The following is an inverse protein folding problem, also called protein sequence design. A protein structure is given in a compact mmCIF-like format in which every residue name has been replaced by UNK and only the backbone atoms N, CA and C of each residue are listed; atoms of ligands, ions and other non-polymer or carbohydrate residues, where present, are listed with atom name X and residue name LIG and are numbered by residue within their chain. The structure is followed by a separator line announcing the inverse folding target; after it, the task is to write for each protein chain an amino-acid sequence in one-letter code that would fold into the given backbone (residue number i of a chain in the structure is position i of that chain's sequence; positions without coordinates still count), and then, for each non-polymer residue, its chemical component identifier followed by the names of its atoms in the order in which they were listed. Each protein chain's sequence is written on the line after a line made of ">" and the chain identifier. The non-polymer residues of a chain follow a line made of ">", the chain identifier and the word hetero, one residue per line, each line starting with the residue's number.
data_IF_027489673457
#
_entry.id   IF_027489673457
#
_cell.length_a   1.000
_cell.length_b   1.000
_cell.length_c   1.000
_cell.angle_alpha   90.00
_cell.angle_beta   90.00
_cell.angle_gamma   90.00
#
_symmetry.space_group_name_H-M   'P 1'
#
loop_
_entity.id
_entity.type
_entity.pdbx_description
1 polymer ?
#
# COMPACT_ATOMS: atom_id res chain seq x y z
N UNK A 1 58.43 45.13 -33.58
CA UNK A 1 58.33 44.29 -32.51
C UNK A 1 57.28 44.94 -31.67
N UNK A 2 56.37 45.21 -32.03
CA UNK A 2 55.16 45.29 -31.16
C UNK A 2 53.65 45.02 -31.31
N UNK A 3 53.80 43.99 -32.28
CA UNK A 3 52.01 43.51 -32.58
C UNK A 3 51.92 41.58 -31.88
N UNK A 4 52.62 41.16 -30.76
CA UNK A 4 51.57 39.90 -30.66
C UNK A 4 51.68 40.05 -28.63
N UNK A 5 51.85 41.20 -28.19
CA UNK A 5 51.62 41.25 -26.63
C UNK A 5 49.77 41.76 -26.80
N UNK A 6 49.68 42.24 -27.83
CA UNK A 6 47.49 42.50 -27.55
C UNK A 6 46.86 41.34 -27.65
N UNK A 7 47.29 40.50 -28.67
CA UNK A 7 46.88 38.76 -28.88
C UNK A 7 47.05 38.33 -27.64
N UNK A 8 48.06 37.98 -26.89
CA UNK A 8 48.91 36.91 -25.46
C UNK A 8 47.52 37.61 -24.45
N UNK A 9 47.23 38.93 -24.53
CA UNK A 9 46.91 39.68 -23.17
C UNK A 9 45.03 39.32 -23.73
N UNK A 10 44.91 39.51 -24.89
CA UNK A 10 43.41 39.36 -25.23
C UNK A 10 42.84 37.30 -24.24
N UNK A 11 44.21 36.55 -25.13
CA UNK A 11 43.81 35.40 -24.94
C UNK A 11 44.01 34.89 -23.22
N UNK A 12 44.82 35.47 -22.26
CA UNK A 12 44.98 35.46 -20.98
C UNK A 12 43.61 36.08 -20.57
N UNK A 13 43.20 37.18 -20.80
CA UNK A 13 41.51 37.63 -20.43
C UNK A 13 40.20 36.44 -20.28
N UNK A 14 40.66 35.95 -21.91
CA UNK A 14 39.58 35.10 -22.35
C UNK A 14 39.72 33.51 -21.26
N UNK A 15 40.28 32.80 -20.75
CA UNK A 15 40.72 32.13 -20.01
C UNK A 15 40.22 32.28 -18.86
N UNK A 16 41.00 33.20 -18.02
CA UNK A 16 40.33 33.88 -16.86
C UNK A 16 39.27 33.86 -16.89
N UNK A 17 38.46 34.44 -17.70
CA UNK A 17 36.65 34.46 -17.72
C UNK A 17 36.30 33.04 -17.60
N UNK A 18 36.67 31.77 -19.01
CA UNK A 18 35.98 30.61 -18.28
C UNK A 18 36.48 29.81 -17.18
N UNK A 19 37.64 30.09 -16.36
CA UNK A 19 38.20 29.81 -14.91
C UNK A 19 36.90 30.13 -13.54
N UNK A 20 36.91 31.51 -14.03
CA UNK A 20 35.91 32.09 -13.34
C UNK A 20 34.52 31.51 -12.86
N UNK A 21 34.09 31.22 -14.09
CA UNK A 21 32.71 30.88 -13.72
C UNK A 21 32.33 29.29 -13.74
N UNK A 22 33.48 28.46 -13.79
CA UNK A 22 33.95 27.30 -12.99
C UNK A 22 33.55 26.95 -12.15
N UNK A 23 34.29 27.96 -11.90
CA UNK A 23 34.63 28.16 -9.41
C UNK A 23 33.56 28.73 -9.36
N UNK A 24 32.69 29.68 -9.92
CA UNK A 24 31.79 30.21 -8.69
C UNK A 24 30.68 28.71 -9.19
N UNK A 25 30.39 28.54 -10.30
CA UNK A 25 29.60 27.00 -9.74
C UNK A 25 29.85 26.18 -9.23
N UNK A 26 31.13 25.39 -9.14
CA UNK A 26 31.60 24.50 -8.34
C UNK A 26 31.51 25.20 -6.63
N UNK A 27 31.43 26.19 -6.11
CA UNK A 27 31.39 27.17 -5.03
C UNK A 27 29.87 26.70 -4.50
N UNK A 28 28.59 26.72 -5.60
CA UNK A 28 27.26 26.72 -4.99
C UNK A 28 27.02 25.14 -5.35
N UNK A 29 27.69 24.38 -5.87
CA UNK A 29 27.28 23.03 -5.29
C UNK A 29 27.84 22.19 -4.37
N UNK A 30 29.19 22.61 -4.12
CA UNK A 30 29.83 22.55 -2.52
C UNK A 30 29.08 23.25 -1.00
N UNK A 31 28.36 24.15 -1.87
CA UNK A 31 27.43 25.18 -0.48
C UNK A 31 25.68 23.92 -0.71
N UNK A 32 25.30 23.47 -1.74
CA UNK A 32 24.13 22.61 -1.54
C UNK A 32 24.72 21.13 -1.03
N UNK A 33 25.67 20.83 -1.28
CA UNK A 33 26.21 19.51 -0.57
C UNK A 33 26.71 19.89 0.97
N UNK A 34 27.12 21.13 1.16
CA UNK A 34 27.56 21.26 2.44
C UNK A 34 26.12 21.37 3.68
N UNK A 35 25.12 22.01 2.94
CA UNK A 35 23.73 22.45 4.00
C UNK A 35 23.24 20.72 3.83
N UNK A 36 22.81 20.23 2.81
CA UNK A 36 22.24 18.64 2.88
C UNK A 36 23.21 17.67 3.85
N UNK A 37 24.80 17.79 3.88
CA UNK A 37 25.22 17.14 4.93
C UNK A 37 25.30 17.26 6.44
N UNK A 38 25.32 18.73 6.34
CA UNK A 38 25.14 19.54 7.74
C UNK A 38 24.01 19.88 8.64
N UNK A 39 23.34 20.19 7.29
CA UNK A 39 21.87 20.91 7.94
C UNK A 39 20.67 20.31 7.70
N UNK A 40 20.72 18.59 7.02
CA UNK A 40 19.70 18.36 6.99
C UNK A 40 18.43 18.40 7.48
N UNK A 41 17.29 18.39 6.89
CA UNK A 41 15.75 17.99 7.54
C UNK A 41 15.44 17.09 7.39
N UNK A 42 15.60 16.34 6.44
CA UNK A 42 14.80 14.96 5.61
C UNK A 42 14.40 14.55 6.94
N UNK A 43 15.45 14.23 8.17
CA UNK A 43 14.24 13.25 9.12
C UNK A 43 13.28 13.70 10.13
N UNK A 44 13.48 14.99 9.85
CA UNK A 44 12.34 16.01 10.75
C UNK A 44 11.41 16.08 9.66
N UNK A 45 11.63 16.32 8.57
CA UNK A 45 10.06 16.57 7.82
C UNK A 45 9.79 15.01 7.20
N UNK A 46 10.84 14.44 7.04
CA UNK A 46 10.06 12.94 6.97
C UNK A 46 8.77 12.50 8.77
N UNK A 47 9.35 12.66 9.44
CA UNK A 47 8.81 12.48 10.83
C UNK A 47 7.18 13.12 11.07
N UNK A 48 7.39 14.45 10.13
CA UNK A 48 6.70 15.15 10.30
C UNK A 48 5.48 15.02 9.63
N UNK A 49 5.72 14.70 8.01
CA UNK A 49 4.77 13.89 7.25
C UNK A 49 4.44 12.21 7.34
N UNK A 50 5.13 12.02 7.84
CA UNK A 50 4.91 10.18 7.51
C UNK A 50 3.92 9.87 9.03
N UNK A 51 4.81 10.06 10.39
CA UNK A 51 4.64 9.99 11.83
C UNK A 51 3.11 11.04 11.99
N UNK A 52 3.14 12.11 11.87
CA UNK A 52 2.45 12.96 12.77
C UNK A 52 1.22 13.52 11.48
N UNK A 53 1.36 12.97 10.16
CA UNK A 53 0.15 13.37 9.32
C UNK A 53 -0.02 11.95 8.79
N UNK A 54 0.24 11.09 8.71
CA UNK A 54 0.34 9.82 8.00
C UNK A 54 0.10 9.14 7.00
N UNK A 55 -0.96 8.22 6.85
CA UNK A 55 -1.54 7.80 5.39
C UNK A 55 -2.19 8.99 4.37
N UNK A 56 -2.00 9.54 3.17
CA UNK A 56 -2.96 10.43 2.88
C UNK A 56 -3.15 10.17 1.15
N UNK A 57 -4.23 9.93 1.53
CA UNK A 57 -5.16 9.54 0.26
C UNK A 57 -5.92 10.40 -0.05
N UNK A 58 -6.12 11.16 -1.56
CA UNK A 58 -6.91 12.11 -2.30
C UNK A 58 -8.28 12.04 -1.48
N UNK A 59 -8.67 12.90 -0.96
CA UNK A 59 -10.20 13.50 -0.77
C UNK A 59 -9.98 12.87 0.90
N UNK A 60 -8.98 12.43 1.08
CA UNK A 60 -9.35 12.51 2.89
C UNK A 60 -8.68 13.15 3.59
N UNK A 61 -8.86 13.88 4.99
CA UNK A 61 -8.34 15.11 5.78
C UNK A 61 -6.54 15.07 6.15
N UNK A 62 -6.31 13.73 5.96
CA UNK A 62 -4.79 13.61 6.20
C UNK A 62 -3.96 14.34 4.91
N UNK A 63 -4.71 14.45 3.54
CA UNK A 63 -4.24 15.25 2.46
C UNK A 63 -4.04 16.50 2.47
N UNK A 64 -5.37 16.86 3.00
CA UNK A 64 -5.64 18.37 3.15
C UNK A 64 -4.70 19.21 3.90
N UNK A 65 -4.32 18.02 5.56
CA UNK A 65 -3.19 18.60 6.45
C UNK A 65 -1.77 18.60 5.88
N UNK A 66 -1.36 17.55 5.02
CA UNK A 66 -0.52 17.14 4.18
C UNK A 66 -0.58 18.28 2.97
N UNK A 67 -1.15 19.30 2.58
CA UNK A 67 -0.63 20.27 1.76
C UNK A 67 -0.81 21.24 1.94
N UNK A 68 -1.47 21.54 3.20
CA UNK A 68 -1.30 22.85 4.00
C UNK A 68 -0.09 22.48 4.60
N UNK A 69 0.43 22.12 5.46
CA UNK A 69 1.80 21.51 5.75
C UNK A 69 2.87 21.94 4.79
N UNK A 70 2.42 21.38 3.82
CA UNK A 70 3.75 21.69 2.50
C UNK A 70 3.88 23.40 1.84
N UNK A 71 2.76 24.11 2.34
CA UNK A 71 2.35 25.55 1.89
C UNK A 71 3.26 26.01 2.79
N UNK A 72 2.83 25.52 4.43
CA UNK A 72 3.60 26.27 5.88
C UNK A 72 4.94 26.00 5.67
N UNK A 73 5.67 24.52 5.29
CA UNK A 73 6.98 25.07 5.04
C UNK A 73 7.17 25.13 4.15
N UNK A 74 7.21 25.81 3.00
CA UNK A 74 7.74 26.76 1.46
C UNK A 74 7.92 28.02 2.20
N UNK A 75 6.71 28.51 3.03
CA UNK A 75 6.41 29.60 3.42
C UNK A 75 7.90 29.87 4.44
N UNK A 76 8.31 28.85 5.70
CA UNK A 76 9.02 29.20 6.76
C UNK A 76 10.47 29.00 5.63
N UNK A 77 10.96 28.81 4.29
CA UNK A 77 11.95 28.69 2.99
C UNK A 77 12.18 29.91 2.81
N UNK A 78 10.65 31.53 2.75
CA UNK A 78 10.44 32.44 2.00
C UNK A 78 10.30 32.37 0.58
N UNK A 79 9.15 30.70 0.28
CA UNK A 79 9.06 30.62 -1.05
C UNK A 79 7.39 30.55 -0.76
N UNK A 80 6.62 31.20 -1.57
CA UNK A 80 5.47 31.42 -1.73
C UNK A 80 4.99 30.22 -2.44
N UNK A 81 3.92 29.52 -1.74
CA UNK A 81 3.51 28.50 -2.36
C UNK A 81 1.92 28.40 -2.19
N UNK A 82 0.62 28.44 -2.94
CA UNK A 82 -0.28 28.04 -2.45
C UNK A 82 -1.01 26.73 -2.95
N UNK A 83 -2.13 26.27 -2.32
CA UNK A 83 -3.25 25.24 -2.64
C UNK A 83 -3.95 25.48 -3.85
N UNK A 84 -4.01 24.44 -4.91
CA UNK A 84 -4.56 24.91 -6.01
C UNK A 84 -6.02 23.53 -6.32
N UNK A 85 -7.26 23.75 -5.69
CA UNK A 85 -8.40 22.81 -6.60
C UNK A 85 -8.29 22.29 -7.63
N UNK A 86 -8.17 21.39 -7.63
CA UNK A 86 -8.20 20.67 -9.08
C UNK A 86 -9.48 19.80 -9.29
N UNK A 87 -9.91 19.60 -8.39
CA UNK A 87 -11.04 18.37 -8.36
C UNK A 87 -11.92 18.29 -7.49
N UNK A 88 -13.04 17.46 -7.26
CA UNK A 88 -13.68 16.83 -6.46
C UNK A 88 -13.59 15.28 -6.08
N UNK A 89 -12.85 15.16 -4.83
CA UNK A 89 -13.36 13.30 -4.79
C UNK A 89 -14.00 13.13 -3.56
N UNK A 90 -14.59 11.88 -3.67
CA UNK A 90 -15.23 11.56 -2.04
C UNK A 90 -14.65 11.14 -1.00
N UNK A 91 -14.81 11.80 -0.19
CA UNK A 91 -14.27 11.85 1.63
C UNK A 91 -14.11 10.72 1.87
N UNK A 92 -13.28 10.54 2.39
CA UNK A 92 -13.26 9.21 3.22
C UNK A 92 -11.70 9.31 4.24
N UNK A 93 -12.60 8.78 5.72
CA UNK A 93 -11.37 8.96 7.18
C UNK A 93 -11.58 7.75 7.91
N UNK A 94 -10.33 7.15 7.96
CA UNK A 94 -10.16 6.12 8.28
C UNK A 94 -10.08 6.42 9.91
N UNK A 95 -10.93 5.27 10.56
CA UNK A 95 -11.02 5.02 12.09
C UNK A 95 -10.34 3.62 12.70
N UNK A 96 -10.41 3.24 13.58
CA UNK A 96 -9.81 2.33 14.18
C UNK A 96 -10.43 0.91 13.18
N UNK A 97 -9.72 0.28 13.66
CA UNK A 97 -9.47 -1.56 13.10
C UNK A 97 -9.31 -2.26 13.51
N UNK A 98 -10.46 -3.40 14.39
CA UNK A 98 -9.42 -4.65 15.30
C UNK A 98 -10.62 -5.52 14.61
N UNK A 99 -9.39 -6.49 14.60
CA UNK A 99 -9.51 -8.21 13.48
C UNK A 99 -8.98 -9.30 15.06
N UNK A 100 -10.15 -10.34 15.39
CA UNK A 100 -9.35 -11.15 16.37
C UNK A 100 -9.93 -12.90 15.91
N UNK A 101 -9.18 -13.75 16.03
CA UNK A 101 -9.62 -14.71 15.67
C UNK A 101 -10.16 -14.76 17.00
N UNK A 102 -11.35 -16.13 17.46
CA UNK A 102 -11.96 -16.07 18.50
C UNK A 102 -11.45 -17.97 18.09
N UNK A 103 -11.47 -18.57 17.65
CA UNK A 103 -11.66 -20.03 17.33
C UNK A 103 -10.74 -20.40 16.39
N UNK A 104 -9.87 -21.74 16.14
CA UNK A 104 -10.01 -22.29 17.38
C UNK A 104 -9.32 -21.74 18.82
N UNK A 105 -8.34 -20.92 18.40
CA UNK A 105 -7.79 -20.07 19.89
C UNK A 105 -7.99 -18.49 19.51
N UNK A 106 -7.73 -17.72 20.62
CA UNK A 106 -7.55 -16.17 20.85
C UNK A 106 -6.47 -16.00 20.38
N UNK A 107 -6.22 -15.06 19.35
CA UNK A 107 -5.37 -14.18 18.43
C UNK A 107 -5.73 -12.60 18.00
N UNK A 108 -5.26 -11.92 18.19
CA UNK A 108 -5.32 -10.90 17.48
C UNK A 108 -4.82 -10.65 16.36
N UNK A 109 -5.11 -10.52 15.12
CA UNK A 109 -4.51 -10.20 13.88
C UNK A 109 -4.57 -9.17 13.35
N UNK A 110 -3.06 -8.87 13.06
CA UNK A 110 -2.73 -7.63 12.13
C UNK A 110 -4.03 -7.34 10.81
N UNK A 111 -4.45 -5.99 10.47
CA UNK A 111 -5.27 -5.77 9.69
C UNK A 111 -5.97 -4.59 9.32
N UNK A 112 -6.09 -3.70 8.05
CA UNK A 112 -6.56 -2.73 8.33
C UNK A 112 -7.84 -2.59 7.20
N UNK A 113 -8.91 -1.64 7.24
CA UNK A 113 -10.00 -1.60 6.64
C UNK A 113 -9.36 -0.79 5.91
N UNK A 114 -9.77 -1.52 4.39
CA UNK A 114 -10.01 -0.54 2.79
C UNK A 114 -10.19 0.58 2.35
N UNK A 115 -9.36 1.17 2.31
CA UNK A 115 -9.80 2.56 1.74
C UNK A 115 -11.18 2.62 1.07
N UNK A 116 -12.22 3.59 1.26
CA UNK A 116 -13.64 3.72 1.21
C UNK A 116 -14.23 2.48 1.59
N UNK A 117 -13.83 1.61 2.38
CA UNK A 117 -14.87 0.26 2.50
C UNK A 117 -15.90 1.02 4.01
N UNK A 118 -17.25 0.92 3.60
CA UNK A 118 -18.18 0.31 4.90
C UNK A 118 -17.79 0.15 6.14
N UNK A 119 -17.77 0.95 7.33
CA UNK A 119 -17.16 0.06 8.87
C UNK A 119 -18.64 -0.12 9.09
N UNK A 120 -18.29 -1.21 9.63
CA UNK A 120 -19.43 -1.74 11.04
C UNK A 120 -19.46 -1.13 11.98
N UNK A 121 -19.90 0.34 12.33
CA UNK A 121 -19.87 1.19 12.64
C UNK A 121 -19.61 0.83 14.47
N UNK A 122 -18.36 0.87 14.50
CA UNK A 122 -17.91 0.49 15.75
C UNK A 122 -18.23 -0.86 16.52
N UNK A 123 -19.14 -1.36 15.30
CA UNK A 123 -19.91 -2.95 16.42
C UNK A 123 -19.13 -3.85 15.69
N UNK A 124 -18.88 -4.89 17.00
CA UNK A 124 -17.77 -6.13 16.34
C UNK A 124 -18.91 -7.08 15.51
N UNK A 125 -19.04 -7.58 14.61
CA UNK A 125 -18.92 -8.50 13.72
C UNK A 125 -18.39 -9.50 13.41
N UNK A 126 -18.90 -10.94 14.46
CA UNK A 126 -18.58 -11.89 14.62
C UNK A 126 -19.15 -13.35 13.88
N UNK A 127 -18.13 -14.39 12.50
CA UNK A 127 -18.50 -14.82 11.69
C UNK A 127 -17.28 -15.91 11.37
N UNK A 128 -18.19 -17.08 11.26
CA UNK A 128 -17.29 -17.99 10.66
C UNK A 128 -15.91 -17.61 8.88
N UNK A 129 -15.23 -18.14 8.41
CA UNK A 129 -14.92 -17.42 7.23
C UNK A 129 -15.12 -19.22 5.69
N UNK A 130 -15.22 -18.50 5.00
CA UNK A 130 -15.01 -19.61 3.80
C UNK A 130 -14.11 -18.59 2.74
N UNK A 131 -13.23 -19.45 2.17
CA UNK A 131 -12.25 -19.14 1.08
C UNK A 131 -13.47 -19.32 -0.41
N UNK A 132 -12.81 -18.65 -1.32
CA UNK A 132 -13.59 -18.43 -2.51
C UNK A 132 -13.57 -19.92 -2.95
N UNK A 133 -14.26 -20.54 -3.60
CA UNK A 133 -14.21 -21.87 -4.27
C UNK A 133 -13.14 -22.37 -5.80
N UNK A 134 -12.92 -23.54 -5.74
CA UNK A 134 -12.46 -23.22 -7.34
C UNK A 134 -13.62 -24.26 -8.13
N UNK A 135 -13.93 -23.79 -8.82
CA UNK A 135 -15.59 -23.74 -9.04
C UNK A 135 -14.90 -24.00 -10.90
N UNK A 136 -15.70 -25.25 -11.57
CA UNK A 136 -15.56 -25.08 -13.13
C UNK A 136 -16.18 -24.37 -13.91
N UNK A 137 -16.83 -22.96 -13.50
CA UNK A 137 -17.38 -22.13 -14.10
C UNK A 137 -18.56 -21.21 -13.59
N UNK A 138 -18.68 -20.26 -13.89
CA UNK A 138 -19.66 -18.81 -13.43
C UNK A 138 -21.14 -19.68 -12.79
N UNK A 139 -21.94 -20.54 -13.48
CA UNK A 139 -22.43 -21.17 -13.17
C UNK A 139 -22.38 -22.02 -11.47
N UNK A 140 -21.21 -22.94 -11.63
CA UNK A 140 -21.16 -23.65 -10.43
C UNK A 140 -20.72 -22.46 -9.80
N UNK A 141 -19.97 -20.92 -9.53
CA UNK A 141 -19.95 -20.61 -8.64
C UNK A 141 -20.93 -19.61 -8.07
N UNK A 142 -22.37 -19.71 -9.08
CA UNK A 142 -23.89 -18.93 -8.58
C UNK A 142 -24.01 -20.07 -7.81
N UNK A 143 -24.08 -20.97 -7.96
CA UNK A 143 -24.85 -22.50 -7.29
C UNK A 143 -24.02 -22.61 -5.80
N UNK A 144 -22.76 -22.18 -5.74
CA UNK A 144 -22.47 -22.13 -4.64
C UNK A 144 -22.07 -20.84 -3.46
N UNK A 145 -22.82 -19.57 -4.00
CA UNK A 145 -23.02 -17.91 -3.23
C UNK A 145 -23.62 -18.50 -2.30
N UNK A 146 -24.80 -19.37 -2.03
CA UNK A 146 -25.29 -19.61 -0.94
C UNK A 146 -24.89 -19.49 0.80
N UNK A 147 -23.14 -20.21 0.20
CA UNK A 147 -22.47 -20.68 1.43
C UNK A 147 -21.65 -19.58 1.76
N UNK A 148 -21.62 -17.98 1.36
CA UNK A 148 -21.29 -16.83 2.31
C UNK A 148 -22.26 -15.94 2.79
N UNK A 149 -23.23 -16.40 3.10
CA UNK A 149 -24.54 -16.10 3.88
C UNK A 149 -23.70 -16.22 5.17
N UNK A 150 -23.91 -15.04 6.03
CA UNK A 150 -23.60 -14.50 7.10
C UNK A 150 -21.95 -15.12 7.56
N UNK A 151 -20.93 -14.83 6.45
CA UNK A 151 -19.95 -15.40 6.94
C UNK A 151 -18.87 -14.28 6.21
N UNK A 152 -17.40 -14.26 6.71
CA UNK A 152 -16.51 -13.67 5.94
C UNK A 152 -15.79 -14.26 5.04
N UNK A 153 -15.91 -13.30 3.72
CA UNK A 153 -14.86 -14.63 2.48
C UNK A 153 -13.39 -14.21 2.15
N UNK A 154 -12.74 -14.70 2.51
CA UNK A 154 -11.35 -14.41 1.85
C UNK A 154 -11.04 -14.74 0.41
N UNK A 155 -10.79 -13.70 -0.14
CA UNK A 155 -10.82 -13.76 -1.51
C UNK A 155 -9.25 -13.46 -2.41
N UNK A 156 -8.30 -13.27 -1.42
CA UNK A 156 -6.88 -13.06 -2.09
C UNK A 156 -6.35 -14.80 -1.77
N UNK A 157 -5.17 -15.22 -2.43
CA UNK A 157 -4.23 -16.55 -2.54
C UNK A 157 -3.39 -16.50 -1.14
N UNK A 158 -3.05 -17.66 -0.43
CA UNK A 158 -2.34 -17.77 0.59
C UNK A 158 -1.15 -17.57 -0.26
N UNK A 159 0.14 -16.42 0.30
CA UNK A 159 1.29 -16.87 0.09
C UNK A 159 1.95 -17.90 0.22
N UNK A 160 3.35 -18.20 -0.28
CA UNK A 160 4.17 -19.57 -0.05
C UNK A 160 4.78 -18.82 0.91
N UNK A 161 5.26 -17.27 1.49
CA UNK A 161 6.28 -16.52 2.18
C UNK A 161 6.29 -15.33 2.45
N UNK A 162 6.34 -14.33 3.42
CA UNK A 162 6.20 -13.76 3.68
C UNK A 162 7.79 -12.73 3.46
N UNK A 163 8.28 -13.18 3.74
CA UNK A 163 9.88 -12.61 3.61
C UNK A 163 9.90 -12.19 2.31
N UNK A 164 10.49 -10.95 2.50
CA UNK A 164 10.77 -9.98 1.18
C UNK A 164 11.78 -10.72 0.11
N UNK A 165 11.46 -9.98 -1.19
CA UNK A 165 12.86 -10.81 -2.39
C UNK A 165 13.95 -10.28 -2.25
N UNK A 166 14.11 -9.21 -1.45
CA UNK A 166 15.48 -8.51 -1.31
C UNK A 166 16.10 -9.16 -0.31
N UNK A 167 15.31 -9.88 0.88
CA UNK A 167 16.08 -10.49 1.86
C UNK A 167 16.46 -12.32 1.24
N UNK A 168 15.56 -12.36 -0.08
CA UNK A 168 15.90 -13.75 -0.18
C UNK A 168 16.87 -13.83 -1.09
N UNK A 169 16.87 -12.48 -2.32
CA UNK A 169 18.19 -12.10 -2.73
C UNK A 169 19.27 -12.29 -2.21
N UNK A 170 19.73 -11.66 -0.65
CA UNK A 170 20.52 -11.04 -0.62
C UNK A 170 20.89 -12.97 0.86
N UNK A 171 20.64 -13.76 1.33
CA UNK A 171 20.70 -14.99 1.64
C UNK A 171 20.26 -16.41 1.34
N UNK A 172 19.56 -16.05 0.37
CA UNK A 172 19.37 -17.55 -0.45
C UNK A 172 20.26 -17.87 -1.59
N UNK A 173 20.29 -19.26 -1.86
CA UNK A 173 21.13 -19.46 -2.85
C UNK A 173 20.30 -18.73 -4.50
N UNK A 174 21.00 -18.69 -5.52
CA UNK A 174 20.51 -18.18 -7.11
C UNK A 174 18.79 -19.59 -7.23
N UNK A 175 19.66 -20.47 -6.99
CA UNK A 175 18.75 -22.02 -7.32
C UNK A 175 17.34 -21.74 -6.14
N UNK A 176 17.23 -21.65 -4.99
CA UNK A 176 16.68 -21.33 -4.04
C UNK A 176 15.79 -20.07 -4.12
N UNK A 177 16.35 -18.98 -4.52
CA UNK A 177 15.73 -17.73 -4.87
C UNK A 177 14.79 -17.95 -6.43
N UNK A 178 15.03 -18.45 -7.18
CA UNK A 178 14.58 -18.96 -8.67
C UNK A 178 13.70 -19.65 -8.46
N UNK A 179 13.66 -20.89 -7.52
CA UNK A 179 12.31 -21.56 -7.22
C UNK A 179 11.08 -21.10 -6.72
N UNK A 180 11.37 -20.13 -5.63
CA UNK A 180 10.64 -19.68 -4.95
C UNK A 180 9.60 -18.78 -5.91
N UNK A 181 10.49 -17.80 -6.57
CA UNK A 181 9.74 -16.80 -7.58
C UNK A 181 8.91 -18.05 -8.82
N UNK A 182 9.24 -18.97 -9.10
CA UNK A 182 8.44 -20.15 -9.99
C UNK A 182 7.15 -20.55 -9.01
N UNK A 183 7.59 -20.72 -8.08
CA UNK A 183 6.13 -21.53 -7.17
C UNK A 183 5.35 -20.23 -6.76
N UNK A 184 5.66 -18.55 -7.04
CA UNK A 184 4.67 -17.43 -6.43
C UNK A 184 3.95 -17.48 -7.78
N UNK A 185 4.95 -17.47 -8.58
CA UNK A 185 3.98 -17.11 -10.44
C UNK A 185 2.89 -18.07 -10.48
N UNK A 186 3.38 -19.63 -10.35
CA UNK A 186 2.59 -20.50 -10.59
C UNK A 186 1.22 -20.54 -9.81
N UNK A 187 1.35 -20.14 -8.34
CA UNK A 187 0.27 -20.50 -7.74
C UNK A 187 -0.42 -18.63 -8.00
N UNK A 188 0.09 -17.62 -8.30
CA UNK A 188 -0.68 -16.37 -8.75
C UNK A 188 -1.52 -16.71 -10.27
N UNK A 189 -1.15 -17.15 -11.14
CA UNK A 189 -1.58 -17.76 -11.93
C UNK A 189 -2.54 -18.66 -11.79
N UNK A 190 -2.72 -19.65 -11.27
CA UNK A 190 -3.59 -20.53 -10.47
C UNK A 190 -4.65 -20.13 -9.79
N UNK A 191 -4.46 -18.82 -8.90
CA UNK A 191 -5.56 -17.76 -8.45
C UNK A 191 -6.26 -17.40 -9.42
N UNK A 192 -5.49 -16.28 -10.52
CA UNK A 192 -6.07 -15.73 -11.27
C UNK A 192 -6.74 -16.37 -12.08
N UNK A 193 -6.90 -17.75 -12.61
CA UNK A 193 -7.82 -18.43 -13.11
C UNK A 193 -8.80 -19.10 -12.29
N UNK A 194 -8.72 -18.98 -10.80
CA UNK A 194 -9.30 -19.60 -9.83
C UNK A 194 -10.38 -18.34 -9.69
N UNK A 195 -10.23 -17.54 -9.49
CA UNK A 195 -11.19 -15.74 -9.66
C UNK A 195 -11.78 -15.71 -11.36
N UNK A 196 -10.96 -15.84 -12.00
CA UNK A 196 -12.00 -15.93 -13.59
C UNK A 196 -12.95 -16.59 -13.71
N UNK A 197 -12.77 -17.99 -13.35
CA UNK A 197 -14.20 -18.43 -13.53
C UNK A 197 -14.79 -18.71 -12.80
N UNK A 198 -15.11 -17.33 -11.58
CA UNK A 198 -15.99 -17.20 -11.15
C UNK A 198 -17.43 -15.98 -12.35
N UNK A 199 -16.46 -15.84 -12.94
CA UNK A 199 -17.55 -14.95 -13.93
C UNK A 199 -17.35 -13.41 -14.27
N UNK A 200 -16.80 -12.78 -12.97
CA UNK A 200 -16.39 -11.94 -12.21
C UNK A 200 -15.15 -11.06 -12.06
N UNK A 201 -15.22 -9.54 -12.31
CA UNK A 201 -13.83 -9.13 -12.07
C UNK A 201 -13.36 -8.55 -10.63
N UNK A 202 -12.24 -8.73 -10.29
CA UNK A 202 -12.28 -8.43 -9.19
C UNK A 202 -12.47 -7.19 -8.52
N UNK A 203 -12.96 -5.84 -9.42
CA UNK A 203 -14.15 -4.92 -9.01
C UNK A 203 -15.71 -5.86 -8.34
N UNK A 204 -15.79 -6.24 -9.27
CA UNK A 204 -17.42 -6.57 -9.39
C UNK A 204 -17.74 -8.18 -8.04
N UNK A 205 -16.69 -8.51 -7.74
CA UNK A 205 -16.80 -10.18 -7.12
C UNK A 205 -17.00 -9.75 -5.78
N UNK A 206 -16.36 -8.29 -4.90
CA UNK A 206 -16.82 -8.41 -3.86
C UNK A 206 -17.93 -7.32 -3.41
N UNK A 207 -18.97 -6.98 -4.71
CA UNK A 207 -20.04 -6.78 -4.73
C UNK A 207 -21.15 -7.48 -4.74
N UNK A 208 -20.64 -9.04 -5.10
CA UNK A 208 -21.53 -10.32 -5.54
C UNK A 208 -21.60 -10.45 -4.08
N UNK A 209 -20.82 -10.71 -3.82
CA UNK A 209 -20.64 -11.54 -2.18
C UNK A 209 -21.70 -10.56 -1.26
N UNK A 210 -21.03 -9.64 -1.42
CA UNK A 210 -22.26 -8.78 -0.28
C UNK A 210 -23.49 -8.87 -0.97
N UNK A 211 -23.84 -9.26 -1.77
CA UNK A 211 -25.43 -9.13 -2.73
C UNK A 211 -25.62 -10.69 -2.36
N UNK A 212 -24.74 -11.39 -2.37
CA UNK A 212 -25.09 -12.99 -1.20
C UNK A 212 -25.03 -13.13 -0.03
N UNK A 213 -25.05 -11.56 1.05
CA UNK A 213 -25.35 -12.05 2.06
C UNK A 213 -23.90 -12.14 2.36
N UNK A 214 -22.74 -12.06 2.70
CA UNK A 214 -21.32 -12.14 2.84
C UNK A 214 -21.28 -11.09 4.23
N UNK A 215 -20.93 -11.16 5.66
CA UNK A 215 -20.47 -9.78 6.20
C UNK A 215 -19.32 -9.22 6.20
N UNK A 216 -18.25 -9.79 5.38
CA UNK A 216 -17.69 -8.52 5.23
C UNK A 216 -16.42 -9.45 4.10
N UNK A 217 -15.08 -8.45 3.32
CA UNK A 217 -14.70 -9.03 2.86
C UNK A 217 -13.41 -9.14 2.85
N UNK A 218 -12.48 -10.36 3.12
CA UNK A 218 -11.05 -10.55 3.25
C UNK A 218 -10.15 -10.66 2.43
N UNK A 219 -9.30 -9.26 2.18
CA UNK A 219 -7.91 -9.70 1.15
C UNK A 219 -6.54 -9.90 1.80
N UNK A 220 -5.00 -9.97 1.42
CA UNK A 220 -4.18 -9.95 1.68
C UNK A 220 -3.79 -9.48 0.41
N UNK A 221 -2.86 -8.08 0.09
CA UNK A 221 -2.46 -7.63 -1.22
C UNK A 221 -1.33 -7.16 -0.94
N UNK A 222 -0.31 -7.88 0.07
CA UNK A 222 0.98 -8.61 0.09
C UNK A 222 1.47 -7.84 -1.26
N UNK A 223 2.73 -6.76 -1.08
CA UNK A 223 3.75 -6.28 -1.89
C UNK A 223 4.91 -6.56 -1.28
N UNK A 224 5.48 -7.31 -1.06
CA UNK A 224 6.88 -7.62 -0.74
C UNK A 224 7.38 -6.73 0.44
N UNK A 225 6.59 -6.40 1.25
CA UNK A 225 6.63 -6.22 2.46
C UNK A 225 6.23 -6.85 3.81
N UNK A 226 6.53 -6.15 5.09
CA UNK A 226 5.83 -6.78 6.44
C UNK A 226 4.50 -6.21 6.78
N UNK A 227 3.56 -6.74 7.21
CA UNK A 227 2.15 -5.81 7.90
C UNK A 227 1.67 -5.92 6.55
N UNK A 228 0.46 -4.93 6.82
CA UNK A 228 -0.50 -4.42 5.46
C UNK A 228 0.00 -3.40 4.51
N UNK A 229 0.58 -4.08 3.47
CA UNK A 229 0.97 -2.84 2.49
C UNK A 229 0.08 -2.47 1.56
N UNK A 230 -0.86 -2.70 1.42
CA UNK A 230 -1.59 -1.74 0.05
C UNK A 230 -3.29 -1.76 0.89
N UNK A 231 -4.32 -0.48 0.89
CA UNK A 231 -5.21 0.09 1.13
C UNK A 231 -5.84 0.19 0.43
N UNK A 232 -6.04 0.22 -0.86
CA UNK A 232 -6.58 0.73 -2.04
C UNK A 232 -7.90 -0.12 -2.11
N UNK A 233 -8.81 0.33 -2.84
CA UNK A 233 -9.91 -0.43 -3.82
C UNK A 233 -10.94 -1.26 -3.06
N UNK A 234 -11.65 -1.01 -1.82
CA UNK A 234 -12.69 -1.48 -1.28
C UNK A 234 -13.65 -1.22 -2.47
N UNK A 235 -14.54 -1.88 -2.83
CA UNK A 235 -15.48 -2.03 -3.74
C UNK A 235 -17.31 -2.39 -3.23
N UNK A 236 -16.99 -3.28 -2.15
CA UNK A 236 -18.40 -2.89 -1.10
C UNK A 236 -19.00 -1.90 -0.80
N UNK A 237 -19.99 -1.56 -0.82
CA UNK A 237 -21.15 -0.37 -0.05
C UNK A 237 -21.68 -0.29 1.35
N UNK A 238 -21.93 -1.75 1.83
CA UNK A 238 -22.61 -2.07 3.07
C UNK A 238 -21.72 -3.12 4.01
N UNK A 239 -20.77 -3.52 3.36
CA UNK A 239 -20.24 -4.91 4.40
C UNK A 239 -18.20 -4.25 4.60
N UNK A 240 -18.20 -4.54 5.50
CA UNK A 240 -16.25 -3.91 5.52
C UNK A 240 -15.23 -5.33 4.47
N UNK A 241 -14.61 -4.52 3.96
CA UNK A 241 -13.46 -4.95 3.15
C UNK A 241 -11.92 -4.84 4.07
N UNK A 242 -11.84 -5.86 4.66
CA UNK A 242 -10.10 -5.29 5.85
C UNK A 242 -9.03 -6.03 4.77
N UNK A 243 -8.08 -5.99 4.97
CA UNK A 243 -6.57 -6.09 3.96
C UNK A 243 -5.83 -6.71 5.67
N UNK A 244 -5.87 -8.30 5.35
CA UNK A 244 -4.94 -8.64 6.40
C UNK A 244 -3.50 -9.05 6.39
N UNK A 245 -2.44 -8.99 7.64
CA UNK A 245 -1.26 -9.20 7.20
C UNK A 245 -1.04 -10.61 6.55
N UNK A 246 0.19 -10.83 5.80
CA UNK A 246 -0.34 -12.27 4.92
C UNK A 246 0.03 -12.90 5.92
N UNK A 247 1.34 -13.12 7.32
CA UNK A 247 1.36 -14.60 8.33
C UNK A 247 0.17 -14.70 8.73
N UNK A 248 -0.71 -13.79 8.84
CA UNK A 248 -2.54 -13.86 9.40
C UNK A 248 -3.07 -14.66 8.91
N UNK A 249 -3.31 -14.15 7.49
CA UNK A 249 -4.37 -14.04 6.45
C UNK A 249 -3.56 -15.51 5.65
N UNK A 250 -2.33 -16.12 6.07
CA UNK A 250 -1.93 -17.32 5.92
C UNK A 250 -2.79 -18.10 6.33
N UNK A 251 -2.31 -17.88 8.26
CA UNK A 251 -3.53 -18.82 9.17
C UNK A 251 -4.50 -19.06 9.11
N UNK A 252 -5.40 -17.97 8.74
CA UNK A 252 -7.08 -18.85 8.54
C UNK A 252 -7.03 -18.98 7.70
N UNK A 253 -6.53 -19.25 6.40
CA UNK A 253 -6.43 -19.37 5.22
C UNK A 253 -6.36 -21.11 5.25
N UNK A 254 -5.13 -21.71 5.98
CA UNK A 254 -5.01 -23.11 6.50
C UNK A 254 -6.11 -23.57 7.41
N UNK A 255 -6.55 -22.66 8.07
CA UNK A 255 -7.45 -23.05 9.17
C UNK A 255 -9.04 -23.91 8.45
N UNK A 256 -9.15 -22.78 7.46
CA UNK A 256 -10.19 -22.84 6.38
C UNK A 256 -10.04 -23.89 5.98
N UNK A 257 -8.69 -24.66 4.86
CA UNK A 257 -8.67 -26.40 4.09
C UNK A 257 -8.40 -26.75 5.18
N UNK A 258 -8.20 -26.93 6.41
CA UNK A 258 -7.99 -28.10 7.46
C UNK A 258 -9.34 -28.42 7.75
N UNK A 259 -10.28 -27.69 7.48
CA UNK A 259 -11.96 -27.89 8.08
C UNK A 259 -12.49 -27.52 9.50
N UNK A 260 -11.27 -26.47 10.04
CA UNK A 260 -11.35 -26.15 11.49
C UNK A 260 -11.96 -24.71 11.73
N UNK A 261 -12.85 -24.43 10.94
CA UNK A 261 -13.89 -23.01 10.67
C UNK A 261 -14.08 -22.17 11.52
N UNK A 262 -12.59 -21.69 11.16
CA UNK A 262 -11.96 -20.41 12.21
C UNK A 262 -13.07 -19.63 11.92
N UNK A 263 -13.37 -18.72 13.43
CA UNK A 263 -14.17 -17.56 13.77
C UNK A 263 -13.69 -16.30 13.99
N UNK A 264 -13.83 -15.34 13.11
CA UNK A 264 -13.38 -14.11 13.54
C UNK A 264 -14.14 -13.28 14.16
N UNK A 265 -13.66 -11.93 14.75
CA UNK A 265 -14.36 -11.02 15.24
C UNK A 265 -13.84 -9.65 14.17
N UNK A 266 -14.36 -8.67 13.87
CA UNK A 266 -14.25 -7.75 13.02
C UNK A 266 -14.81 -6.25 13.69
N UNK A 267 -14.17 -5.74 14.01
CA UNK A 267 -14.67 -4.30 14.19
C UNK A 267 -13.82 -3.21 13.27
N UNK A 268 -14.51 -2.07 12.76
CA UNK A 268 -13.95 -1.32 11.88
C UNK A 268 -14.90 0.00 12.33
N UNK A 269 -14.22 1.40 12.18
CA UNK A 269 -15.08 2.54 12.30
C UNK A 269 -14.37 3.19 10.60
N UNK A 270 -14.92 4.27 10.34
CA UNK A 270 -15.04 5.02 9.10
C UNK A 270 -16.04 5.81 9.15
N UNK A 271 -15.60 7.38 8.41
CA UNK A 271 -16.38 8.09 8.17
C UNK A 271 -16.33 8.38 6.81
#
# INVERSE_FOLDING_TARGET
>A
HFRYSKSITKFLILICFFTANNVAAQTVIEKIVQEETKNSQLQTLAHELLDGIGPRLVGTPQMKKANEWAVNKYASWGISARNEQWGEWKGWERGITHIDMLSPRVKSLEGTQLSWSPSTKGKAVKAEIVIIPEVADSMAFVNWLPNVKGKFVMISMNQPTGRPDDNWQQFATKESFDKLKKERTEMTDAWRKRLSKTGHSSRMLPIILEKAGALGVLTNNWSNGFGVDKIFNAYTTKIPTVDIALEDYGTLYRLVESGDNPIISIQTDSK
#
